data_IF_630863901905
#
_entry.id   IF_630863901905
#
_cell.length_a   1.000
_cell.length_b   1.000
_cell.length_c   1.000
_cell.angle_alpha   90.00
_cell.angle_beta   90.00
_cell.angle_gamma   90.00
#
_symmetry.space_group_name_H-M   'P 1'
#
loop_
_entity.id
_entity.type
_entity.pdbx_description
1 polymer ?
#
# COMPACT_ATOMS: atom_id res chain seq x y z
N UNK A 1 45.08 16.98 0.86
CA UNK A 1 44.70 15.85 1.60
C UNK A 1 42.87 16.48 2.21
N UNK A 2 42.86 17.95 1.46
CA UNK A 2 41.41 18.78 1.46
C UNK A 2 40.95 18.12 0.14
N UNK A 3 41.49 18.41 -0.50
CA UNK A 3 41.03 18.41 -2.37
C UNK A 3 39.97 16.96 -2.61
N UNK A 4 41.02 16.04 -2.20
CA UNK A 4 40.38 14.82 -2.23
C UNK A 4 39.02 14.61 -1.51
N UNK A 5 39.20 15.42 -0.29
CA UNK A 5 37.37 15.26 0.70
C UNK A 5 36.58 16.16 -0.69
N UNK A 6 36.86 17.31 -0.79
CA UNK A 6 36.17 18.07 -1.27
C UNK A 6 35.24 17.28 -2.61
N UNK A 7 36.12 16.22 -3.55
CA UNK A 7 35.67 16.29 -4.74
C UNK A 7 35.10 14.81 -3.90
N UNK A 8 35.21 13.99 -3.69
CA UNK A 8 34.06 12.99 -2.42
C UNK A 8 33.03 13.40 -2.28
N UNK A 9 32.71 14.34 -1.97
CA UNK A 9 31.67 15.13 -1.58
C UNK A 9 30.77 15.36 -2.72
N UNK A 10 31.11 16.08 -3.24
CA UNK A 10 30.75 16.67 -4.79
C UNK A 10 29.68 15.46 -5.50
N UNK A 11 30.84 14.06 -5.91
CA UNK A 11 30.31 13.12 -6.54
C UNK A 11 29.25 12.36 -5.95
N UNK A 12 29.75 12.28 -4.14
CA UNK A 12 28.20 11.56 -3.61
C UNK A 12 27.15 12.39 -3.77
N UNK A 13 26.90 14.11 -3.74
CA UNK A 13 25.80 15.06 -4.27
C UNK A 13 25.01 14.54 -5.37
N UNK A 14 25.78 14.62 -6.64
CA UNK A 14 25.43 14.09 -7.88
C UNK A 14 24.83 12.68 -8.47
N UNK A 15 25.47 11.80 -7.68
CA UNK A 15 25.29 9.96 -7.38
C UNK A 15 23.90 10.48 -6.51
N UNK A 16 23.50 11.47 -5.33
CA UNK A 16 22.27 10.79 -4.85
C UNK A 16 20.96 11.81 -5.61
N UNK A 17 21.78 12.93 -6.59
CA UNK A 17 20.52 13.85 -7.28
C UNK A 17 20.41 12.79 -8.29
N UNK A 18 21.05 12.05 -8.90
CA UNK A 18 21.18 10.86 -10.14
C UNK A 18 20.06 9.63 -9.99
N UNK A 19 20.57 9.51 -8.52
CA UNK A 19 19.08 8.57 -8.24
C UNK A 19 17.87 8.94 -7.68
N UNK A 20 18.02 10.31 -7.17
CA UNK A 20 16.27 10.59 -7.23
C UNK A 20 15.78 10.91 -8.47
N UNK A 21 16.25 11.11 -9.23
CA UNK A 21 15.61 11.52 -10.75
C UNK A 21 15.25 10.21 -11.52
N UNK A 22 16.17 9.05 -11.05
CA UNK A 22 15.90 7.95 -11.68
C UNK A 22 14.26 6.79 -10.79
N UNK A 23 14.04 7.28 -9.32
CA UNK A 23 13.18 6.70 -8.69
C UNK A 23 12.17 7.22 -8.84
N UNK A 24 11.08 6.11 -8.35
CA UNK A 24 9.55 6.02 -9.08
C UNK A 24 8.47 7.29 -8.29
N UNK A 25 9.40 7.67 -7.52
CA UNK A 25 8.83 9.16 -6.58
C UNK A 25 9.65 9.81 -6.07
N UNK A 26 10.93 10.16 -6.77
CA UNK A 26 11.93 11.06 -6.33
C UNK A 26 12.33 11.01 -4.86
N UNK A 27 11.88 9.76 -4.42
CA UNK A 27 11.92 9.69 -2.77
C UNK A 27 12.90 8.83 -2.42
N UNK A 28 13.13 8.45 -1.92
CA UNK A 28 14.80 7.57 -1.52
C UNK A 28 13.62 6.30 -1.10
N UNK A 29 14.31 4.59 -1.28
CA UNK A 29 13.08 3.48 -0.86
C UNK A 29 13.00 3.94 0.90
N UNK A 30 14.16 4.50 1.46
CA UNK A 30 14.07 4.57 2.74
C UNK A 30 13.05 5.73 3.33
N UNK A 31 12.65 6.35 2.56
CA UNK A 31 11.46 7.34 2.92
C UNK A 31 10.24 6.94 2.17
N UNK A 32 9.99 6.41 1.14
CA UNK A 32 8.90 6.00 0.46
C UNK A 32 7.84 5.26 1.40
N UNK A 33 8.79 4.14 1.58
CA UNK A 33 7.96 2.84 2.45
C UNK A 33 7.59 3.47 3.43
N UNK A 34 7.92 4.05 4.99
CA UNK A 34 7.57 4.15 5.74
C UNK A 34 6.37 5.41 5.58
N UNK A 35 6.50 6.43 4.92
CA UNK A 35 5.60 7.42 4.39
C UNK A 35 3.82 6.70 4.07
N UNK A 36 4.41 5.96 3.09
CA UNK A 36 3.09 5.08 2.12
C UNK A 36 2.31 4.14 3.79
N UNK A 37 3.28 3.45 3.91
CA UNK A 37 2.98 2.93 4.85
C UNK A 37 2.22 3.57 6.42
N UNK A 38 2.18 4.57 6.54
CA UNK A 38 1.46 5.71 7.30
C UNK A 38 0.45 5.61 7.58
N UNK A 39 0.37 6.83 5.78
CA UNK A 39 -0.70 6.88 5.16
C UNK A 39 -1.73 5.33 4.89
N UNK A 40 -1.07 4.41 4.52
CA UNK A 40 -2.00 2.92 5.02
C UNK A 40 -2.31 3.21 6.00
N UNK A 41 -1.84 3.13 7.01
CA UNK A 41 -2.29 2.79 8.83
C UNK A 41 -3.31 4.13 8.80
N UNK A 42 -3.30 5.09 8.80
CA UNK A 42 -4.48 6.09 8.98
C UNK A 42 -5.84 5.62 8.55
N UNK A 43 -5.81 5.32 6.83
CA UNK A 43 -7.07 4.87 6.32
C UNK A 43 -7.55 3.79 7.21
N UNK A 44 -6.50 2.81 7.33
CA UNK A 44 -6.94 1.38 7.76
C UNK A 44 -7.44 1.82 9.58
N UNK A 45 -7.00 3.01 10.12
CA UNK A 45 -7.57 3.24 11.55
C UNK A 45 -8.57 4.04 11.31
N UNK A 46 -9.37 4.70 10.55
CA UNK A 46 -10.45 5.49 10.30
C UNK A 46 -11.25 4.10 9.95
N UNK A 47 -10.98 3.63 9.13
CA UNK A 47 -12.13 2.73 8.53
C UNK A 47 -12.26 1.04 9.76
N UNK A 48 -11.39 1.20 10.18
CA UNK A 48 -11.42 0.12 11.36
C UNK A 48 -12.11 0.90 12.59
N UNK A 49 -11.93 2.05 12.82
CA UNK A 49 -12.65 2.54 14.05
C UNK A 49 -14.24 3.08 13.40
N UNK A 50 -14.67 2.94 12.32
CA UNK A 50 -15.67 2.95 11.58
C UNK A 50 -16.73 1.55 11.99
N UNK A 51 -16.12 0.86 11.27
CA UNK A 51 -16.61 -0.40 11.14
C UNK A 51 -16.93 -0.98 13.06
N UNK A 52 -15.84 -0.67 13.72
CA UNK A 52 -15.92 -1.78 15.12
C UNK A 52 -16.90 -0.55 16.04
N UNK A 53 -16.92 0.65 15.77
CA UNK A 53 -18.53 1.60 16.35
C UNK A 53 -19.11 1.08 15.95
N UNK A 54 -19.89 0.80 14.79
CA UNK A 54 -20.96 0.36 14.59
C UNK A 54 -20.93 -1.13 15.12
N UNK A 55 -20.16 -2.22 14.64
CA UNK A 55 -20.36 -3.47 15.54
C UNK A 55 -20.49 -3.42 16.88
N UNK A 56 -19.88 -3.06 17.53
CA UNK A 56 -19.85 -2.73 19.13
C UNK A 56 -21.33 -1.83 19.58
N UNK A 57 -22.00 -1.07 19.03
CA UNK A 57 -23.12 -0.68 18.80
C UNK A 57 -24.48 -1.52 19.23
N UNK A 58 -24.16 -2.57 18.06
CA UNK A 58 -25.44 -3.33 17.99
C UNK A 58 -24.81 -4.52 18.60
N UNK A 59 -24.07 -4.76 18.97
CA UNK A 59 -23.97 -5.87 20.16
C UNK A 59 -24.50 -5.29 21.65
N UNK A 60 -23.62 -4.25 22.31
CA UNK A 60 -24.27 -3.51 22.89
C UNK A 60 -25.81 -3.03 22.89
N UNK A 61 -26.36 -2.98 22.17
CA UNK A 61 -27.99 -3.15 22.02
C UNK A 61 -28.82 -4.05 22.10
N UNK A 62 -27.67 -5.65 21.45
CA UNK A 62 -29.06 -6.52 21.75
C UNK A 62 -28.28 -7.11 23.10
N UNK A 63 -27.37 -6.98 23.20
CA UNK A 63 -27.20 -7.40 25.23
C UNK A 63 -28.03 -6.50 26.27
N UNK A 64 -27.95 -5.47 25.76
CA UNK A 64 -29.53 -4.53 26.60
C UNK A 64 -30.77 -4.53 26.24
N UNK A 65 -31.02 -5.67 25.25
CA UNK A 65 -32.68 -5.46 24.68
C UNK A 65 -33.50 -5.72 25.98
N UNK A 66 -33.34 -6.54 27.09
CA UNK A 66 -33.16 -6.94 28.04
C UNK A 66 -33.58 -5.90 29.08
N UNK A 67 -32.47 -5.08 29.44
CA UNK A 67 -32.15 -4.24 30.70
C UNK A 67 -32.71 -2.41 29.90
N UNK A 68 -33.60 -2.40 29.70
CA UNK A 68 -34.16 -1.31 29.11
C UNK A 68 -34.42 -0.41 30.38
N UNK A 69 -33.61 0.78 30.74
CA UNK A 69 -33.97 1.57 31.79
C UNK A 69 -35.57 2.25 32.32
N UNK A 70 -35.97 2.28 32.76
CA UNK A 70 -37.44 2.81 33.04
C UNK A 70 -37.65 4.60 33.68
N UNK A 71 -36.34 4.73 33.65
CA UNK A 71 -36.05 6.18 34.61
C UNK A 71 -35.29 7.12 33.76
N UNK A 72 -35.90 8.51 33.57
CA UNK A 72 -35.03 9.74 32.60
C UNK A 72 -33.75 9.58 33.20
N UNK A 73 -33.42 9.39 34.48
CA UNK A 73 -31.96 9.28 34.77
C UNK A 73 -31.20 7.96 34.73
N UNK A 74 -32.21 7.05 34.43
CA UNK A 74 -30.99 5.61 33.89
C UNK A 74 -30.89 6.14 32.10
N UNK A 75 -31.64 6.59 31.62
CA UNK A 75 -30.89 7.01 30.03
C UNK A 75 -30.04 7.32 29.83
N UNK A 76 -29.82 8.43 30.48
CA UNK A 76 -28.44 9.15 30.90
C UNK A 76 -27.20 8.28 30.91
N UNK A 77 -26.86 7.60 32.11
CA UNK A 77 -25.99 6.63 32.48
C UNK A 77 -25.84 4.89 31.05
N UNK A 78 -27.25 4.86 30.38
CA UNK A 78 -27.18 4.01 29.52
C UNK A 78 -26.75 4.66 28.57
N UNK A 79 -27.17 5.69 27.75
CA UNK A 79 -26.26 6.56 27.03
C UNK A 79 -24.87 6.86 27.08
N UNK A 80 -24.26 7.07 28.24
CA UNK A 80 -22.95 7.15 27.82
C UNK A 80 -22.02 5.95 29.05
N UNK A 81 -22.46 5.03 28.87
CA UNK A 81 -22.03 3.53 29.12
C UNK A 81 -22.15 2.88 27.89
N UNK A 82 -23.09 2.87 26.76
CA UNK A 82 -22.84 2.95 25.30
C UNK A 82 -21.87 3.28 24.58
N UNK A 83 -21.83 4.37 25.19
CA UNK A 83 -20.66 5.70 24.09
C UNK A 83 -19.36 5.50 24.71
N UNK A 84 -18.88 4.90 25.83
CA UNK A 84 -17.82 4.43 26.24
C UNK A 84 -17.43 3.13 25.41
N UNK A 85 -18.29 2.03 26.03
CA UNK A 85 -18.26 0.62 25.13
C UNK A 85 -17.96 1.04 23.53
N UNK A 86 -18.21 1.36 23.03
CA UNK A 86 -18.69 1.64 21.37
C UNK A 86 -16.94 2.51 21.03
N UNK A 87 -16.54 3.60 21.96
CA UNK A 87 -15.16 4.61 21.85
C UNK A 87 -14.19 3.12 21.87
N UNK A 88 -14.52 2.15 23.12
CA UNK A 88 -13.32 1.62 23.24
C UNK A 88 -13.04 0.32 22.15
N UNK A 89 -14.66 -0.10 21.73
CA UNK A 89 -14.91 -0.81 20.85
C UNK A 89 -13.64 -0.36 19.07
N UNK A 90 -14.16 0.91 18.74
CA UNK A 90 -13.87 1.60 17.93
C UNK A 90 -11.94 1.98 17.91
N UNK A 91 -11.68 2.18 19.11
CA UNK A 91 -10.25 2.48 19.44
C UNK A 91 -9.53 1.17 18.70
N UNK A 92 -9.90 -0.29 19.63
CA UNK A 92 -9.39 -1.41 19.40
C UNK A 92 -9.19 -2.02 17.79
N UNK A 93 -10.32 -1.73 17.25
CA UNK A 93 -10.45 -2.18 15.88
C UNK A 93 -9.57 -1.25 15.06
N UNK A 94 -9.60 0.48 15.44
CA UNK A 94 -8.74 0.79 14.44
C UNK A 94 -7.51 0.23 14.70
N UNK A 95 -7.01 0.48 15.51
CA UNK A 95 -5.12 -0.11 15.67
C UNK A 95 -5.49 -1.41 14.95
N UNK A 96 -6.06 -2.37 15.77
CA UNK A 96 -5.82 -3.84 15.14
C UNK A 96 -5.62 -3.44 13.87
N UNK A 97 -6.55 -3.01 13.06
CA UNK A 97 -7.07 -2.83 11.56
C UNK A 97 -5.84 -2.09 10.83
N UNK A 98 -5.41 -0.82 11.30
CA UNK A 98 -4.61 0.31 11.05
C UNK A 98 -2.88 -0.01 10.98
N UNK A 99 -2.84 -1.83 12.12
CA UNK A 99 -1.51 -2.01 12.16
C UNK A 99 -1.46 -3.06 11.20
N UNK A 100 -2.52 -3.76 10.85
CA UNK A 100 -3.17 -4.85 9.63
C UNK A 100 -2.56 -4.29 8.28
N UNK A 101 -2.93 -3.33 7.92
CA UNK A 101 -2.84 -2.83 6.79
C UNK A 101 -1.91 -1.85 6.63
N UNK A 102 -0.98 -1.45 7.49
CA UNK A 102 0.45 -0.47 7.30
C UNK A 102 1.22 -1.93 7.73
N UNK A 103 1.35 -2.91 8.30
CA UNK A 103 1.99 -3.80 8.19
C UNK A 103 2.17 -4.71 6.64
N UNK A 104 0.93 -4.40 6.13
CA UNK A 104 1.25 -5.00 4.59
C UNK A 104 1.38 -4.07 3.77
N UNK A 105 1.22 -2.91 4.05
CA UNK A 105 2.01 -1.97 2.55
C UNK A 105 2.95 -2.16 2.70
N UNK A 106 3.68 -2.26 4.29
CA UNK A 106 5.43 -2.27 4.61
C UNK A 106 5.96 -3.44 3.93
N UNK A 107 5.37 -4.47 3.94
CA UNK A 107 6.06 -6.01 3.18
C UNK A 107 5.61 -5.86 1.81
N UNK A 108 4.71 -4.91 1.17
CA UNK A 108 4.15 -5.29 -0.11
C UNK A 108 5.79 -4.40 -1.25
N UNK A 109 5.26 -2.50 -0.39
CA UNK A 109 6.37 -1.79 -0.98
C UNK A 109 7.87 -2.21 -0.49
N UNK A 110 8.35 -2.63 0.81
CA UNK A 110 9.48 -3.12 0.93
C UNK A 110 9.77 -4.40 0.18
N UNK A 111 9.32 -5.69 0.05
CA UNK A 111 9.66 -6.50 -1.15
C UNK A 111 9.89 -5.78 -2.85
N UNK A 112 8.75 -4.86 -3.28
CA UNK A 112 9.17 -4.17 -4.45
C UNK A 112 10.30 -3.61 -4.34
N UNK A 113 10.83 -2.71 -3.53
CA UNK A 113 12.49 -2.07 -3.25
C UNK A 113 13.11 -2.65 -3.24
N UNK A 114 13.22 -4.46 -2.82
CA UNK A 114 13.97 -4.99 -2.69
C UNK A 114 14.50 -5.74 -4.15
N UNK A 115 13.47 -6.16 -4.85
CA UNK A 115 13.24 -6.70 -5.84
C UNK A 115 14.08 -5.29 -7.11
N UNK A 116 13.39 -4.69 -6.74
CA UNK A 116 13.92 -3.42 -7.79
C UNK A 116 15.90 -3.61 -7.36
N UNK A 117 16.17 -3.33 -6.53
CA UNK A 117 17.51 -3.41 -6.18
C UNK A 117 18.39 -4.56 -6.52
N UNK A 118 17.71 -5.98 -6.36
CA UNK A 118 17.92 -7.11 -7.21
C UNK A 118 18.04 -6.87 -8.80
N UNK A 119 17.49 -6.09 -9.60
CA UNK A 119 17.40 -6.06 -10.90
C UNK A 119 18.11 -5.24 -11.63
N UNK A 120 18.09 -4.20 -10.53
CA UNK A 120 18.90 -2.82 -11.39
C UNK A 120 17.70 -2.09 -12.10
N UNK A 121 16.64 -2.12 -12.35
CA UNK A 121 15.18 -1.73 -12.89
C UNK A 121 13.95 -1.44 -12.71
N UNK A 122 13.37 -0.31 -12.73
CA UNK A 122 11.96 -0.10 -12.65
C UNK A 122 11.00 -0.42 -13.30
N UNK A 123 10.40 -1.53 -13.31
CA UNK A 123 9.83 -1.91 -14.49
C UNK A 123 7.88 -2.37 -13.51
N UNK A 124 6.94 -1.80 -14.07
CA UNK A 124 5.67 -2.73 -13.69
C UNK A 124 5.71 -4.04 -13.57
N UNK A 125 6.73 -5.13 -14.54
CA UNK A 125 6.67 -6.14 -14.08
C UNK A 125 7.34 -6.42 -12.19
N UNK A 126 8.36 -5.58 -12.05
CA UNK A 126 8.49 -6.07 -10.35
C UNK A 126 7.52 -5.93 -9.20
N UNK A 127 6.20 -5.05 -9.87
CA UNK A 127 4.78 -4.51 -9.46
C UNK A 127 4.08 -6.17 -9.19
N UNK A 128 3.96 -6.30 -10.51
CA UNK A 128 3.09 -7.81 -10.41
C UNK A 128 4.03 -9.13 -9.88
N UNK A 129 5.10 -9.13 -9.80
CA UNK A 129 5.89 -10.00 -9.05
C UNK A 129 5.65 -10.24 -8.03
N UNK A 130 6.27 -9.34 -7.25
CA UNK A 130 6.11 -8.91 -5.70
C UNK A 130 4.21 -8.89 -5.18
N UNK A 131 3.32 -8.52 -5.95
CA UNK A 131 2.13 -9.41 -6.08
C UNK A 131 1.61 -10.91 -5.66
N UNK A 132 2.54 -11.21 -6.77
CA UNK A 132 2.29 -12.44 -6.60
C UNK A 132 3.06 -13.33 -5.53
N UNK A 133 4.14 -12.77 -5.17
CA UNK A 133 4.93 -13.21 -3.85
C UNK A 133 4.56 -13.21 -3.01
N UNK A 134 3.55 -12.19 -2.48
CA UNK A 134 3.11 -11.53 -1.30
C UNK A 134 1.51 -12.25 -1.15
N UNK A 135 0.61 -12.53 -2.48
CA UNK A 135 -0.44 -13.33 -2.13
C UNK A 135 0.21 -14.83 -2.17
N UNK A 136 1.58 -15.39 -2.55
CA UNK A 136 1.83 -16.71 -2.24
C UNK A 136 2.28 -17.12 -0.63
N UNK A 137 3.35 -15.82 -0.45
CA UNK A 137 3.32 -16.11 0.70
C UNK A 137 2.07 -15.78 2.01
N UNK A 138 1.48 -15.16 1.80
CA UNK A 138 0.25 -15.09 2.43
C UNK A 138 -0.47 -16.03 2.58
N UNK A 139 -0.73 -17.06 0.90
CA UNK A 139 -1.19 -18.04 1.46
C UNK A 139 -0.68 -19.57 1.90
N UNK A 140 0.55 -18.92 2.17
CA UNK A 140 1.62 -20.24 2.76
C UNK A 140 1.43 -20.37 4.29
N UNK A 141 1.12 -18.89 4.81
CA UNK A 141 1.34 -18.52 6.41
C UNK A 141 -0.21 -18.88 6.80
N UNK A 142 -1.36 -18.98 6.01
CA UNK A 142 -2.53 -18.74 6.31
C UNK A 142 -3.33 -20.05 6.35
N UNK A 143 -2.09 -21.20 5.74
CA UNK A 143 -2.40 -22.69 5.25
C UNK A 143 -4.19 -22.82 4.88
N UNK A 144 -4.05 -22.27 3.53
CA UNK A 144 -5.70 -21.69 2.52
C UNK A 144 -5.68 -23.32 2.05
N UNK A 145 -7.05 -23.47 1.61
CA UNK A 145 -6.85 -24.99 1.06
C UNK A 145 -6.86 -23.98 -0.70
N UNK A 146 -6.98 -25.18 -1.36
CA UNK A 146 -6.19 -24.93 -2.94
C UNK A 146 -7.43 -23.84 -3.56
N UNK A 147 -8.80 -24.09 -3.27
CA UNK A 147 -9.50 -23.56 -4.17
C UNK A 147 -9.95 -21.62 -3.32
N UNK A 148 -8.83 -21.51 -2.25
CA UNK A 148 -8.68 -20.14 -1.86
C UNK A 148 -7.78 -19.81 -2.23
N UNK A 149 -6.44 -20.61 -1.86
CA UNK A 149 -4.73 -19.99 -2.94
C UNK A 149 -5.56 -19.52 -4.39
N UNK A 150 -6.16 -20.30 -4.90
CA UNK A 150 -5.93 -19.42 -6.89
C UNK A 150 -7.49 -18.49 -6.75
N UNK A 151 -8.19 -18.12 -5.78
CA UNK A 151 -8.88 -16.61 -5.68
C UNK A 151 -7.75 -15.71 -5.19
N UNK A 152 -6.74 -15.74 -4.14
CA UNK A 152 -6.23 -14.88 -3.23
C UNK A 152 -5.48 -14.58 -4.57
N UNK A 153 -4.78 -15.38 -5.16
CA UNK A 153 -3.52 -15.27 -6.38
C UNK A 153 -3.93 -14.75 -7.56
N UNK A 154 -5.29 -14.81 -7.84
CA UNK A 154 -6.08 -14.22 -9.10
C UNK A 154 -6.69 -12.32 -8.48
N UNK A 155 -6.82 -12.68 -7.50
CA UNK A 155 -6.91 -11.08 -6.97
C UNK A 155 -6.00 -10.18 -6.81
N UNK A 156 -4.31 -10.77 -6.15
CA UNK A 156 -3.23 -10.54 -6.06
C UNK A 156 -2.79 -10.15 -7.82
N UNK A 157 -2.85 -10.99 -8.94
CA UNK A 157 -2.72 -10.69 -10.36
C UNK A 157 -3.53 -9.45 -10.52
N UNK A 158 -4.40 -9.53 -10.31
CA UNK A 158 -5.67 -8.41 -10.48
C UNK A 158 -5.17 -6.80 -10.33
N UNK A 159 -4.50 -7.20 -8.98
CA UNK A 159 -4.30 -5.42 -7.88
C UNK A 159 -2.91 -5.37 -8.72
N UNK A 160 -2.32 -6.70 -9.01
CA UNK A 160 -0.67 -6.30 -9.51
C UNK A 160 -0.50 -5.39 -10.63
N UNK A 161 -1.48 -6.16 -11.58
CA UNK A 161 -2.04 -4.97 -13.01
C UNK A 161 -2.41 -3.80 -12.87
N UNK A 162 -3.68 -3.63 -11.98
CA UNK A 162 -3.96 -2.47 -11.73
C UNK A 162 -3.34 -1.15 -11.15
N UNK A 163 -2.28 -1.73 -10.18
CA UNK A 163 -1.26 -1.14 -9.48
C UNK A 163 -0.30 -0.84 -10.30
N UNK A 164 0.38 -1.92 -11.30
CA UNK A 164 1.23 -1.37 -12.38
C UNK A 164 0.96 0.01 -13.45
N UNK A 165 -0.52 -0.29 -13.84
CA UNK A 165 -0.88 0.34 -14.97
C UNK A 165 -0.93 1.62 -14.29
N UNK A 166 -1.61 1.92 -12.94
CA UNK A 166 -1.60 2.93 -12.39
C UNK A 166 -0.33 3.95 -12.05
N UNK A 167 0.72 3.11 -11.31
CA UNK A 167 2.04 3.51 -11.07
C UNK A 167 2.91 4.63 -12.42
N UNK A 168 2.03 3.46 -13.80
CA UNK A 168 2.83 3.88 -14.70
C UNK A 168 2.39 5.21 -15.69
N UNK A 169 0.98 5.20 -15.58
CA UNK A 169 -0.30 6.20 -15.92
C UNK A 169 0.75 7.54 -14.99
N UNK A 170 1.01 7.44 -13.65
CA UNK A 170 1.45 8.59 -12.72
C UNK A 170 2.97 9.10 -13.52
N UNK A 171 3.82 8.19 -13.56
CA UNK A 171 5.19 8.29 -14.50
C UNK A 171 5.06 9.43 -15.64
N UNK A 172 4.07 8.85 -16.86
CA UNK A 172 3.73 9.71 -17.49
C UNK A 172 3.38 11.22 -17.53
N UNK A 173 2.15 11.18 -16.63
CA UNK A 173 1.92 12.90 -15.96
C UNK A 173 2.97 13.33 -15.71
N UNK A 174 4.17 12.89 -14.94
CA UNK A 174 5.52 13.47 -14.82
C UNK A 174 5.97 13.81 -15.72
N UNK A 175 5.88 13.59 -16.54
CA UNK A 175 7.09 13.34 -17.63
C UNK A 175 8.54 12.47 -17.41
N UNK A 176 7.79 11.43 -16.88
CA UNK A 176 9.31 10.48 -17.08
C UNK A 176 8.79 9.31 -17.98
N UNK A 177 9.93 8.74 -18.71
CA UNK A 177 9.86 7.60 -19.56
C UNK A 177 9.35 6.64 -19.25
N UNK A 178 8.31 6.17 -19.09
CA UNK A 178 7.72 4.97 -18.75
C UNK A 178 7.85 3.90 -19.94
N UNK A 179 8.24 2.73 -19.68
CA UNK A 179 8.48 1.47 -20.39
C UNK A 179 7.93 1.21 -21.28
N UNK A 180 6.26 1.41 -20.88
CA UNK A 180 5.27 0.98 -22.15
C UNK A 180 5.24 2.17 -23.25
N UNK A 181 5.35 3.15 -22.86
CA UNK A 181 6.04 4.48 -24.09
C UNK A 181 7.02 4.14 -25.08
N UNK A 182 8.38 4.17 -24.59
CA UNK A 182 9.34 3.93 -25.57
C UNK A 182 9.13 2.56 -25.87
N UNK A 183 8.65 1.72 -25.27
CA UNK A 183 8.68 0.09 -26.00
C UNK A 183 7.32 0.43 -27.59
N UNK A 184 6.33 1.16 -27.09
CA UNK A 184 5.22 1.45 -28.23
C UNK A 184 5.94 2.50 -29.20
N UNK A 185 6.24 3.34 -28.91
CA UNK A 185 7.52 4.07 -29.86
C UNK A 185 8.21 3.77 -30.99
N UNK A 186 9.22 2.86 -29.92
CA UNK A 186 9.74 2.22 -30.72
C UNK A 186 9.11 1.37 -32.11
N UNK A 187 8.05 0.49 -31.34
CA UNK A 187 7.03 0.04 -32.53
C UNK A 187 6.75 0.41 -33.68
N UNK A 188 6.27 1.82 -33.21
CA UNK A 188 5.31 2.61 -34.61
C UNK A 188 6.91 3.58 -34.79
N UNK A 189 7.60 3.36 -34.84
CA UNK A 189 9.00 4.35 -35.53
C UNK A 189 9.40 3.07 -36.56
N UNK A 190 9.25 1.35 -35.59
CA UNK A 190 9.87 0.56 -37.10
C UNK A 190 9.01 -0.27 -37.93
N UNK A 191 7.79 0.35 -38.05
CA UNK A 191 6.32 -0.06 -38.58
C UNK A 191 6.43 1.45 -39.76
N UNK A 192 7.15 2.39 -39.50
CA UNK A 192 7.16 3.36 -40.64
C UNK A 192 8.40 3.53 -41.67
N UNK A 193 9.53 2.88 -41.40
CA UNK A 193 10.48 2.68 -41.80
C UNK A 193 10.22 1.45 -43.11
N UNK A 194 8.97 0.35 -42.82
CA UNK A 194 8.90 -0.66 -43.51
C UNK A 194 7.92 -0.51 -45.12
N UNK A 195 7.42 0.92 -44.74
CA UNK A 195 6.81 1.19 -45.44
C UNK A 195 7.03 2.46 -46.48
N UNK A 196 8.39 2.86 -46.42
CA UNK A 196 9.10 3.56 -47.58
C UNK A 196 10.32 2.66 -47.99
N UNK A 197 10.44 1.42 -48.34
CA UNK A 197 11.19 0.57 -49.00
C UNK A 197 10.35 -0.37 -49.91
#
# INVERSE_FOLDING_TARGET
MGDEQSHRHDQTHLDDQSQFTTDRFRLPPGLRVPLTASMSFLFGLIYGMHSSYARTGQQYLVENSHRLPKTKGGWYWYYKRKNWVCLQGAVKGGVKLGLKTGGFTLAVFGLEAMIDKARGRIDCLSTIATSVLVGTAYSRWRHLNRSATVSVLRKGLVLGVVGGVLQDALMMARGVDAWGVSALVSSSSSSTLKLES
#
